data_IF_084662456740
#
_entry.id   IF_084662456740
#
_cell.length_a   1.000
_cell.length_b   1.000
_cell.length_c   1.000
_cell.angle_alpha   90.00
_cell.angle_beta   90.00
_cell.angle_gamma   90.00
#
_symmetry.space_group_name_H-M   'P 1'
#
loop_
_entity.id
_entity.type
_entity.pdbx_description
1 polymer ?
#
# COMPACT_ATOMS: atom_id res chain seq x y z
N UNK A 1 48.64 -16.23 -3.03
CA UNK A 1 47.73 -15.63 -4.07
C UNK A 1 48.52 -13.96 -4.10
N UNK A 2 48.39 -13.41 -5.57
CA UNK A 2 48.97 -12.30 -5.77
C UNK A 2 47.92 -11.51 -6.73
N UNK A 3 47.37 -10.55 -6.41
CA UNK A 3 46.36 -10.00 -7.13
C UNK A 3 47.24 -9.16 -8.17
N UNK A 4 46.68 -9.76 -9.95
CA UNK A 4 47.72 -8.88 -10.65
C UNK A 4 47.15 -7.98 -11.71
N UNK A 5 45.40 -7.85 -11.22
CA UNK A 5 44.74 -7.21 -12.02
C UNK A 5 43.45 -6.30 -11.45
N UNK A 6 43.31 -5.32 -11.54
CA UNK A 6 41.30 -4.38 -11.49
C UNK A 6 40.93 -4.17 -12.59
N UNK A 7 39.77 -4.71 -12.96
CA UNK A 7 39.11 -3.92 -14.00
C UNK A 7 37.22 -3.62 -13.15
N UNK A 8 37.20 -2.32 -13.12
CA UNK A 8 35.72 -2.09 -12.64
C UNK A 8 34.24 -2.61 -13.43
N UNK A 9 33.71 -3.13 -12.54
CA UNK A 9 32.53 -4.09 -13.58
C UNK A 9 31.36 -2.73 -12.75
N UNK A 10 29.69 -2.73 -13.33
CA UNK A 10 29.01 -1.69 -12.55
C UNK A 10 28.68 -2.24 -10.96
N UNK A 11 27.93 -1.43 -10.29
CA UNK A 11 27.30 -0.79 -9.37
C UNK A 11 28.34 -0.68 -7.94
N UNK A 12 29.60 -0.53 -8.22
CA UNK A 12 30.84 -0.33 -7.36
C UNK A 12 31.25 -1.58 -7.21
N UNK A 13 31.27 -2.64 -7.88
CA UNK A 13 31.79 -4.04 -7.97
C UNK A 13 32.90 -3.67 -8.85
N UNK A 14 34.07 -4.67 -8.32
CA UNK A 14 35.69 -4.94 -9.40
C UNK A 14 35.61 -6.14 -9.31
N UNK A 15 36.23 -6.10 -10.64
CA UNK A 15 36.83 -7.70 -10.87
C UNK A 15 38.22 -7.92 -10.88
N UNK A 16 38.88 -8.73 -9.87
CA UNK A 16 40.23 -8.67 -9.20
C UNK A 16 40.65 -10.19 -9.98
N UNK A 17 41.69 -9.96 -10.33
CA UNK A 17 42.25 -11.29 -11.13
C UNK A 17 43.59 -11.19 -10.15
N UNK A 18 43.49 -12.98 -9.95
CA UNK A 18 44.63 -13.71 -9.37
C UNK A 18 45.41 -14.35 -10.03
N UNK A 19 46.68 -14.96 -9.47
CA UNK A 19 48.23 -15.24 -10.31
C UNK A 19 47.77 -16.33 -10.10
N UNK A 20 46.63 -17.40 -9.96
CA UNK A 20 45.81 -18.74 -9.62
C UNK A 20 45.26 -19.01 -11.24
N UNK A 21 44.44 -17.72 -11.59
CA UNK A 21 43.30 -17.60 -12.99
C UNK A 21 42.09 -17.63 -12.03
N UNK A 22 42.18 -17.55 -10.61
CA UNK A 22 40.86 -17.08 -9.95
C UNK A 22 40.90 -15.30 -10.64
N UNK A 23 39.13 -15.04 -10.50
CA UNK A 23 38.48 -13.88 -10.71
C UNK A 23 37.71 -13.89 -8.92
N UNK A 24 38.08 -12.50 -8.38
CA UNK A 24 36.97 -12.26 -7.74
C UNK A 24 36.07 -11.08 -8.01
N UNK A 25 35.09 -11.06 -7.32
CA UNK A 25 34.33 -10.26 -7.45
C UNK A 25 33.72 -9.48 -6.24
N UNK A 26 34.71 -8.13 -6.23
CA UNK A 26 34.42 -7.51 -4.97
C UNK A 26 34.52 -6.10 -4.94
N UNK A 27 33.35 -5.28 -3.57
CA UNK A 27 32.62 -3.95 -3.56
C UNK A 27 34.46 -3.55 -3.38
N UNK A 28 33.75 -1.73 -4.03
CA UNK A 28 35.19 -0.86 -3.85
C UNK A 28 35.41 -0.95 -2.06
N UNK A 29 34.52 -1.23 -1.43
CA UNK A 29 34.45 -1.04 0.32
C UNK A 29 35.21 -2.19 0.80
N UNK A 30 35.59 -3.36 0.35
CA UNK A 30 36.20 -4.74 0.62
C UNK A 30 37.72 -4.28 0.23
N UNK A 31 37.80 -3.77 -0.94
CA UNK A 31 38.93 -3.33 -1.65
C UNK A 31 39.77 -2.24 -0.69
N UNK A 32 39.16 -1.29 -0.32
CA UNK A 32 39.91 0.19 0.44
C UNK A 32 39.56 -0.62 1.78
N UNK A 33 38.77 -1.33 2.59
CA UNK A 33 38.85 -1.55 3.66
C UNK A 33 40.57 -2.69 4.37
N UNK A 34 40.49 -3.83 3.34
CA UNK A 34 41.92 -4.43 3.22
C UNK A 34 42.96 -3.94 2.39
N UNK A 35 43.15 -3.02 2.22
CA UNK A 35 44.01 -2.07 1.27
C UNK A 35 44.71 -2.70 0.32
N UNK A 36 43.76 -3.59 -0.46
CA UNK A 36 44.08 -4.39 -1.54
C UNK A 36 45.19 -3.53 -2.70
N UNK A 37 44.72 -2.40 -2.80
CA UNK A 37 45.44 -1.59 -3.90
C UNK A 37 47.12 -1.41 -3.69
N UNK A 38 47.08 -1.55 -2.37
CA UNK A 38 48.60 -1.96 -1.78
C UNK A 38 49.24 -3.13 -1.73
N UNK A 39 48.36 -3.73 -0.86
CA UNK A 39 48.83 -5.08 -0.91
C UNK A 39 48.52 -6.09 -1.91
N UNK A 40 49.23 -6.66 -2.23
CA UNK A 40 48.47 -7.28 -3.76
C UNK A 40 48.56 -8.92 -3.20
N UNK A 41 48.86 -9.34 -1.59
CA UNK A 41 49.52 -10.62 -0.98
C UNK A 41 47.78 -10.65 -0.64
N UNK A 42 47.75 -12.20 -0.96
CA UNK A 42 46.68 -12.66 0.04
C UNK A 42 46.79 -13.58 0.53
N UNK A 43 46.83 -14.29 1.32
CA UNK A 43 46.80 -15.24 2.11
C UNK A 43 45.01 -16.25 2.37
N UNK A 44 44.89 -17.44 2.84
CA UNK A 44 43.81 -18.01 3.07
C UNK A 44 42.93 -17.32 4.20
N UNK A 45 42.86 -17.16 5.16
CA UNK A 45 42.58 -16.66 6.17
C UNK A 45 42.26 -15.34 5.93
N UNK A 46 42.57 -14.25 5.08
CA UNK A 46 42.33 -12.52 4.73
C UNK A 46 41.50 -13.03 3.09
N UNK A 47 41.65 -14.01 2.47
CA UNK A 47 40.46 -14.67 1.93
C UNK A 47 39.29 -14.78 2.05
N UNK A 48 39.07 -15.85 3.62
CA UNK A 48 38.05 -16.30 4.04
C UNK A 48 36.91 -14.77 4.42
N UNK A 49 38.42 -14.11 5.25
CA UNK A 49 37.47 -12.47 5.44
C UNK A 49 36.95 -11.83 4.31
N UNK A 50 37.51 -11.79 3.51
CA UNK A 50 37.18 -10.92 2.55
C UNK A 50 36.09 -11.71 1.33
N UNK A 51 35.64 -13.07 1.37
CA UNK A 51 34.21 -13.32 1.35
C UNK A 51 33.16 -12.77 2.24
N UNK A 52 33.32 -12.63 3.23
CA UNK A 52 32.71 -12.86 4.59
C UNK A 52 31.95 -11.12 4.09
N UNK A 53 32.90 -10.25 4.58
CA UNK A 53 32.90 -8.49 4.90
C UNK A 53 32.09 -8.55 2.92
N UNK A 54 32.59 -9.26 1.77
CA UNK A 54 31.92 -9.15 0.66
C UNK A 54 30.42 -9.46 0.91
N UNK A 55 30.21 -10.27 1.15
CA UNK A 55 28.62 -10.78 1.13
C UNK A 55 27.85 -9.84 2.24
N UNK A 56 28.61 -9.44 3.25
CA UNK A 56 27.83 -7.92 3.86
C UNK A 56 28.18 -6.48 3.28
N UNK A 57 28.07 -6.46 2.07
CA UNK A 57 28.20 -5.58 1.28
C UNK A 57 27.69 -5.91 0.28
N UNK A 58 27.25 -7.26 -0.29
CA UNK A 58 26.18 -7.66 -1.11
C UNK A 58 25.53 -7.41 -0.83
N UNK A 59 24.33 -7.47 0.69
CA UNK A 59 23.35 -7.49 1.32
C UNK A 59 22.92 -5.89 1.42
N UNK A 60 24.03 -5.10 1.96
CA UNK A 60 23.81 -4.23 2.32
C UNK A 60 23.51 -2.77 0.90
N UNK A 61 24.47 -3.32 0.02
CA UNK A 61 24.15 -2.70 -1.40
C UNK A 61 22.85 -2.89 -2.01
N UNK A 62 22.32 -4.58 -1.38
CA UNK A 62 20.99 -4.47 -2.17
C UNK A 62 19.80 -4.15 -1.78
N UNK A 63 20.24 -3.74 -0.37
CA UNK A 63 18.78 -3.29 0.62
C UNK A 63 19.05 -1.84 0.44
N UNK A 64 19.65 -1.07 0.18
CA UNK A 64 20.02 0.16 -0.29
C UNK A 64 19.35 0.10 -1.82
N UNK A 65 19.27 -0.27 -2.49
CA UNK A 65 18.98 0.08 -4.22
C UNK A 65 17.97 -0.62 -4.11
N UNK A 66 17.23 -0.99 -3.20
CA UNK A 66 15.78 -1.62 -2.66
C UNK A 66 15.31 -0.49 -2.01
N UNK A 67 15.39 0.45 -1.49
CA UNK A 67 14.81 1.24 -0.58
C UNK A 67 14.96 2.50 -1.75
N UNK A 68 16.28 2.56 -2.45
CA UNK A 68 16.29 3.86 -4.02
C UNK A 68 15.00 3.68 -5.05
N UNK A 69 14.69 2.62 -4.97
CA UNK A 69 14.18 2.14 -5.87
C UNK A 69 12.06 2.79 -5.31
N UNK A 70 12.02 2.32 -4.21
CA UNK A 70 10.74 2.70 -3.90
C UNK A 70 10.89 2.57 -2.03
N UNK A 71 10.41 3.69 -1.13
CA UNK A 71 9.95 3.69 -0.12
C UNK A 71 9.44 2.59 0.69
N UNK A 72 10.40 2.29 1.52
CA UNK A 72 9.75 0.40 2.06
C UNK A 72 9.83 0.43 3.67
N UNK A 73 9.25 0.13 4.39
CA UNK A 73 9.00 0.01 5.96
C UNK A 73 10.26 -0.88 6.26
N UNK A 74 10.71 -1.10 7.54
CA UNK A 74 11.80 -2.41 7.81
C UNK A 74 11.76 -3.38 8.02
N UNK A 75 10.02 -4.07 8.67
CA UNK A 75 9.86 -4.97 8.19
C UNK A 75 9.65 -5.46 6.26
N UNK A 76 9.15 -4.58 5.87
CA UNK A 76 8.93 -4.98 4.17
C UNK A 76 10.48 -5.12 3.78
N UNK A 77 11.67 -4.28 4.03
CA UNK A 77 13.00 -4.14 3.46
C UNK A 77 13.34 -5.64 4.01
N UNK A 78 13.36 -5.93 5.30
CA UNK A 78 13.66 -7.26 5.87
C UNK A 78 13.18 -8.69 5.36
N UNK A 79 11.76 -8.72 4.84
CA UNK A 79 11.09 -9.43 4.15
C UNK A 79 11.75 -9.48 2.56
N UNK A 80 11.80 -8.77 2.23
CA UNK A 80 12.48 -8.51 0.85
C UNK A 80 14.02 -9.45 0.71
N UNK A 81 14.70 -9.51 1.75
CA UNK A 81 16.16 -9.47 2.08
C UNK A 81 16.07 -11.16 1.85
N UNK A 82 15.26 -11.68 2.89
CA UNK A 82 15.21 -13.05 3.35
C UNK A 82 14.53 -13.68 2.25
N UNK A 83 13.64 -13.29 1.13
CA UNK A 83 13.12 -13.67 0.30
C UNK A 83 14.24 -13.98 -1.19
N UNK A 84 15.47 -13.25 -0.50
CA UNK A 84 16.23 -13.61 -1.39
C UNK A 84 17.38 -14.19 -1.44
N UNK A 85 17.38 -14.86 0.12
CA UNK A 85 18.07 -15.82 0.55
C UNK A 85 19.12 -15.12 1.00
N UNK A 86 19.06 -14.32 1.47
CA UNK A 86 20.23 -13.62 2.30
C UNK A 86 19.96 -14.61 3.98
N UNK A 87 21.32 -14.75 4.44
CA UNK A 87 20.98 -15.44 5.69
C UNK A 87 21.11 -14.09 6.66
N UNK A 88 19.85 -14.31 7.50
CA UNK A 88 19.55 -13.70 8.66
C UNK A 88 20.24 -12.32 9.09
N UNK A 89 21.68 -13.09 9.93
CA UNK A 89 22.49 -12.31 10.58
C UNK A 89 22.76 -11.02 9.62
N UNK A 90 23.23 -11.06 8.63
CA UNK A 90 23.41 -10.10 7.38
C UNK A 90 22.28 -9.20 7.28
N UNK A 91 21.23 -10.08 6.89
CA UNK A 91 20.42 -8.77 6.87
C UNK A 91 19.64 -8.04 7.98
N UNK A 92 19.97 -8.84 9.25
CA UNK A 92 19.97 -7.66 10.71
C UNK A 92 20.92 -6.52 10.62
N UNK A 93 22.04 -7.22 10.01
CA UNK A 93 23.29 -6.28 10.08
C UNK A 93 22.83 -4.88 9.24
N UNK A 94 22.31 -5.06 8.16
CA UNK A 94 22.09 -4.16 7.05
C UNK A 94 21.28 -3.36 7.56
N UNK A 95 20.35 -3.52 7.97
CA UNK A 95 19.33 -2.70 8.51
C UNK A 95 19.66 -1.97 9.39
N UNK A 96 20.48 -2.61 10.35
CA UNK A 96 21.05 -1.59 11.44
C UNK A 96 21.87 -0.60 11.06
N UNK A 97 22.68 -0.77 10.26
CA UNK A 97 23.71 0.18 9.12
C UNK A 97 22.71 1.25 8.34
N UNK A 98 21.54 0.80 7.74
CA UNK A 98 20.93 1.87 6.83
C UNK A 98 19.97 2.11 8.25
N UNK A 99 19.29 1.75 9.22
CA UNK A 99 19.00 3.01 10.32
C UNK A 99 19.76 3.54 10.74
N UNK A 100 21.16 3.19 11.33
CA UNK A 100 22.20 4.14 12.09
C UNK A 100 22.55 5.14 10.74
N UNK A 101 22.11 5.34 9.78
CA UNK A 101 22.77 6.48 8.76
C UNK A 101 21.43 6.90 8.71
N UNK A 102 20.30 6.20 8.95
CA UNK A 102 19.38 7.61 8.22
C UNK A 102 18.29 7.07 7.28
N UNK A 103 19.42 6.04 6.39
CA UNK A 103 18.44 6.02 5.18
C UNK A 103 17.06 4.96 4.82
N UNK A 104 17.28 4.19 6.82
CA UNK A 104 16.03 3.56 6.66
C UNK A 104 14.96 4.27 8.09
N UNK A 105 13.75 4.58 7.86
CA UNK A 105 12.87 4.92 9.00
C UNK A 105 11.54 5.06 8.69
N UNK A 106 11.04 4.11 9.55
CA UNK A 106 9.55 3.86 9.64
C UNK A 106 8.72 5.25 9.86
N UNK A 107 9.23 6.19 10.68
CA UNK A 107 8.45 7.12 10.75
C UNK A 107 8.36 8.31 9.53
N UNK A 108 9.11 8.58 9.06
CA UNK A 108 9.55 8.83 7.55
C UNK A 108 8.34 8.34 6.33
N UNK A 109 8.30 7.00 7.01
CA UNK A 109 7.60 5.76 6.11
C UNK A 109 6.40 6.28 6.28
N UNK A 110 5.50 6.12 7.48
CA UNK A 110 4.39 6.22 7.78
C UNK A 110 3.82 7.27 7.69
N UNK A 111 4.36 9.13 7.58
CA UNK A 111 4.18 9.70 7.51
C UNK A 111 4.03 10.38 5.47
N UNK A 112 5.07 9.66 4.70
CA UNK A 112 4.76 9.69 2.93
C UNK A 112 3.74 8.64 2.54
N UNK A 113 4.02 7.38 3.81
CA UNK A 113 2.06 6.41 2.93
C UNK A 113 1.15 6.99 3.23
N UNK A 114 0.85 7.75 4.13
CA UNK A 114 -0.55 8.20 4.48
C UNK A 114 -0.73 9.37 3.37
N UNK A 115 0.73 10.55 3.32
CA UNK A 115 0.12 11.63 2.45
C UNK A 115 0.08 10.83 1.06
N UNK A 116 0.59 9.95 0.85
CA UNK A 116 0.38 9.44 -0.50
C UNK A 116 -1.42 8.62 -0.74
N UNK A 117 -1.61 8.00 0.33
CA UNK A 117 -3.03 7.52 0.45
C UNK A 117 -4.09 8.73 0.78
N UNK A 118 -3.60 9.65 1.26
CA UNK A 118 -4.72 11.32 1.04
C UNK A 118 -5.05 11.05 -0.42
N UNK A 119 -3.75 11.48 -1.03
CA UNK A 119 -3.19 12.09 -2.37
C UNK A 119 -4.16 11.17 -3.41
N UNK A 120 -3.96 10.12 -3.27
CA UNK A 120 -4.49 8.76 -4.76
C UNK A 120 -5.47 8.11 -4.43
N UNK A 121 -6.13 7.94 -3.07
CA UNK A 121 -7.07 7.23 -2.74
C UNK A 121 -8.07 7.77 -2.08
N UNK A 122 -9.37 6.65 -1.72
CA UNK A 122 -10.61 7.41 -0.71
C UNK A 122 -10.45 6.62 0.44
N UNK A 123 -9.05 6.31 0.76
CA UNK A 123 -9.18 5.44 1.94
C UNK A 123 -9.57 6.82 3.04
N UNK A 124 -10.17 6.19 4.29
CA UNK A 124 -9.64 6.57 5.89
C UNK A 124 -9.02 6.63 6.48
N UNK A 125 -9.01 6.95 7.46
CA UNK A 125 -7.70 6.73 8.56
C UNK A 125 -7.65 5.33 9.21
N UNK A 126 -8.83 5.03 9.44
CA UNK A 126 -8.74 3.47 10.29
C UNK A 126 -8.37 2.40 8.97
N UNK A 127 -8.69 2.70 8.09
CA UNK A 127 -7.94 1.75 6.78
C UNK A 127 -6.30 1.83 6.78
N UNK A 128 -6.14 3.47 6.71
CA UNK A 128 -4.41 3.52 6.60
C UNK A 128 -3.94 3.11 7.64
N UNK A 129 -4.38 3.25 8.83
CA UNK A 129 -3.57 2.70 10.13
C UNK A 129 -3.19 0.86 9.81
N UNK A 130 -4.70 0.29 9.77
CA UNK A 130 -4.69 -0.91 9.12
C UNK A 130 -3.52 -1.28 8.60
N UNK A 131 -2.99 -0.83 7.21
CA UNK A 131 -2.37 -0.83 6.04
C UNK A 131 -0.59 -0.72 6.88
N UNK A 132 -0.50 0.36 7.93
CA UNK A 132 0.53 0.45 8.19
C UNK A 132 1.43 -0.69 9.58
N UNK A 133 0.16 -0.77 10.00
CA UNK A 133 0.06 -2.27 11.28
C UNK A 133 0.57 -3.42 10.58
N UNK A 134 -0.02 -3.65 9.27
CA UNK A 134 0.57 -4.69 8.09
C UNK A 134 1.50 -4.76 8.24
N UNK A 135 2.25 -3.57 7.54
CA UNK A 135 4.00 -3.46 7.40
C UNK A 135 4.89 -3.11 9.30
N UNK A 136 3.79 -3.59 10.02
CA UNK A 136 4.41 -3.60 11.18
C UNK A 136 5.39 -2.08 11.31
N UNK A 137 4.85 -1.54 10.86
CA UNK A 137 4.80 0.13 11.75
C UNK A 137 4.46 0.17 13.53
N UNK A 138 5.51 0.79 14.05
CA UNK A 138 4.50 1.14 15.44
C UNK A 138 3.65 1.90 15.72
N UNK A 139 2.56 1.39 16.99
CA UNK A 139 1.63 2.07 16.86
C UNK A 139 1.95 3.21 17.26
N UNK A 140 2.43 3.70 18.21
CA UNK A 140 2.82 5.15 18.72
C UNK A 140 3.27 6.58 17.20
N UNK A 141 4.12 5.42 16.45
CA UNK A 141 3.94 6.18 14.93
C UNK A 141 3.50 6.22 14.32
N UNK A 142 2.20 5.30 14.25
CA UNK A 142 0.89 5.58 13.51
C UNK A 142 0.00 6.27 14.22
N UNK A 143 -0.46 6.17 15.09
CA UNK A 143 -1.41 7.33 15.96
C UNK A 143 -0.72 9.16 16.03
N UNK A 144 0.55 8.87 15.88
CA UNK A 144 0.96 10.56 15.58
C UNK A 144 1.19 10.80 14.07
N UNK A 145 1.46 10.60 13.38
CA UNK A 145 1.34 10.81 11.82
C UNK A 145 0.49 10.52 11.26
N UNK A 146 -0.78 9.68 11.81
CA UNK A 146 -2.26 9.78 10.92
C UNK A 146 -2.81 11.06 11.65
N UNK A 147 -2.30 11.77 12.49
CA UNK A 147 -2.99 13.34 12.40
C UNK A 147 -2.76 14.23 11.24
N UNK A 148 -2.16 13.79 10.99
CA UNK A 148 -2.07 14.91 9.42
C UNK A 148 -3.04 14.59 8.80
N UNK A 149 -3.89 13.79 8.86
CA UNK A 149 -5.10 13.48 8.14
C UNK A 149 -6.22 13.70 9.02
N UNK A 150 -6.36 15.32 8.81
CA UNK A 150 -7.20 16.34 9.72
C UNK A 150 -8.56 15.88 9.61
N UNK A 151 -9.74 15.89 10.72
CA UNK A 151 -10.33 16.13 10.63
C UNK A 151 -11.93 17.14 9.77
N UNK A 152 -11.22 18.03 9.24
CA UNK A 152 -11.72 18.73 8.28
C UNK A 152 -11.28 18.42 7.06
N UNK A 153 -10.13 17.84 6.52
CA UNK A 153 -9.95 17.04 5.33
C UNK A 153 -10.60 15.61 4.93
N UNK A 154 -10.92 15.22 6.21
CA UNK A 154 -11.63 13.81 5.82
C UNK A 154 -13.41 14.06 6.13
N UNK A 155 -14.17 15.37 6.60
CA UNK A 155 -14.91 15.81 6.11
C UNK A 155 -15.71 16.13 4.82
N UNK A 156 -14.50 16.74 4.35
CA UNK A 156 -14.58 17.14 2.79
C UNK A 156 -14.64 16.30 2.04
N UNK A 157 -13.64 15.09 2.27
CA UNK A 157 -13.41 13.99 1.46
C UNK A 157 -14.97 13.21 1.39
N UNK A 158 -15.31 12.69 2.94
CA UNK A 158 -16.74 12.56 3.20
C UNK A 158 -17.91 12.84 1.74
N UNK A 159 -17.98 14.30 2.49
CA UNK A 159 -19.10 15.37 1.32
C UNK A 159 -18.79 14.60 -0.09
N UNK A 160 -17.50 14.99 -0.70
CA UNK A 160 -17.27 14.14 -1.37
C UNK A 160 -17.76 13.10 -1.87
N UNK A 161 -17.34 12.16 -1.25
CA UNK A 161 -18.40 10.44 -1.77
C UNK A 161 -19.42 10.43 -1.92
N UNK A 162 -20.34 11.03 -0.40
CA UNK A 162 -21.65 11.33 -0.63
C UNK A 162 -22.46 11.84 -2.03
N UNK A 163 -21.59 12.59 -2.12
CA UNK A 163 -21.86 13.43 -3.29
C UNK A 163 -21.74 12.58 -4.72
N UNK A 164 -20.92 12.37 -4.88
CA UNK A 164 -20.35 10.99 -5.68
C UNK A 164 -21.22 9.88 -5.48
N UNK A 165 -22.08 9.34 -4.98
CA UNK A 165 -22.86 8.49 -4.33
C UNK A 165 -24.03 8.33 -4.90
N UNK A 166 -24.26 9.76 -4.24
CA UNK A 166 -25.94 10.14 -4.73
C UNK A 166 -26.34 10.55 -6.62
N UNK A 167 -25.16 11.32 -6.93
CA UNK A 167 -24.67 11.33 -8.38
C UNK A 167 -24.86 10.16 -9.48
N UNK A 168 -24.38 9.18 -8.72
CA UNK A 168 -23.72 8.36 -9.27
C UNK A 168 -25.11 6.99 -9.09
N UNK A 169 -26.04 7.17 -8.43
CA UNK A 169 -27.10 6.35 -8.38
C UNK A 169 -28.06 6.44 -8.93
N UNK A 170 -28.75 5.15 -9.54
CA UNK A 170 -29.50 4.45 -11.10
C UNK A 170 -30.51 3.83 -10.77
N UNK A 171 -30.68 2.96 -9.46
CA UNK A 171 -31.20 2.12 -8.85
C UNK A 171 -31.87 1.73 -7.67
N UNK A 172 -31.48 2.76 -6.63
CA UNK A 172 -31.92 2.94 -5.33
C UNK A 172 -32.03 3.86 -4.86
N UNK A 173 -33.31 3.66 -3.70
CA UNK A 173 -33.87 5.06 -3.27
C UNK A 173 -33.59 5.17 -2.06
N UNK A 174 -33.91 6.77 -1.62
CA UNK A 174 -34.20 7.53 0.03
C UNK A 174 -33.22 6.26 0.91
N UNK A 175 -33.66 5.66 1.71
CA UNK A 175 -32.89 4.79 3.41
C UNK A 175 -32.24 4.05 2.25
N UNK A 176 -32.33 3.34 1.19
CA UNK A 176 -31.56 2.09 0.82
C UNK A 176 -30.08 3.14 0.30
N UNK A 177 -30.47 3.53 -0.34
CA UNK A 177 -28.99 4.97 -0.90
C UNK A 177 -28.23 5.14 0.27
N UNK A 178 -29.06 5.92 1.12
CA UNK A 178 -28.17 6.06 2.38
C UNK A 178 -27.78 5.22 3.59
N UNK A 179 -27.93 4.32 3.25
CA UNK A 179 -27.54 2.97 4.15
C UNK A 179 -26.40 2.49 3.21
N UNK A 180 -26.35 1.87 1.80
CA UNK A 180 -25.36 2.18 0.68
C UNK A 180 -24.09 2.49 1.00
N UNK A 181 -24.08 4.09 0.83
CA UNK A 181 -23.52 5.08 1.01
C UNK A 181 -22.35 4.67 2.47
N UNK A 182 -23.07 5.10 3.85
CA UNK A 182 -22.76 4.67 4.89
C UNK A 182 -22.44 3.67 5.02
N UNK A 183 -22.50 2.28 4.50
CA UNK A 183 -21.83 1.06 5.05
C UNK A 183 -20.43 1.41 4.04
N UNK A 184 -20.22 1.73 2.47
CA UNK A 184 -19.35 2.33 1.98
C UNK A 184 -17.77 3.47 2.50
N UNK A 185 -18.62 3.86 3.25
CA UNK A 185 -17.34 5.06 4.21
C UNK A 185 -16.89 4.20 5.11
N UNK A 186 -17.68 3.53 5.63
CA UNK A 186 -17.23 2.46 6.65
C UNK A 186 -16.34 1.12 6.15
N UNK A 187 -16.49 0.85 5.18
CA UNK A 187 -15.51 -0.11 4.56
C UNK A 187 -14.48 0.85 4.14
N UNK A 188 -14.69 2.14 4.01
CA UNK A 188 -13.18 2.99 3.48
C UNK A 188 -12.85 3.08 4.27
N UNK A 189 -13.03 3.64 6.07
CA UNK A 189 -12.37 3.32 7.09
C UNK A 189 -12.30 4.72 7.81
N UNK A 190 -13.42 5.40 7.15
CA UNK A 190 -13.72 6.48 8.44
C UNK A 190 -14.28 6.36 9.56
N UNK A 191 -14.88 6.69 10.49
CA UNK A 191 -15.12 7.07 11.56
C UNK A 191 -16.47 7.31 11.83
N UNK A 192 -17.14 6.50 12.53
CA UNK A 192 -18.67 6.18 12.34
C UNK A 192 -19.36 7.50 12.54
N UNK A 193 -19.04 8.06 13.84
CA UNK A 193 -19.23 9.40 14.44
C UNK A 193 -19.57 10.58 13.61
N UNK A 194 -18.48 10.51 12.69
CA UNK A 194 -18.42 11.40 11.92
C UNK A 194 -18.79 11.31 10.74
N UNK A 195 -19.24 10.12 9.96
CA UNK A 195 -19.59 9.45 8.82
C UNK A 195 -21.40 10.41 9.24
N UNK A 196 -21.69 9.64 10.42
CA UNK A 196 -23.15 9.99 10.92
C UNK A 196 -23.26 11.69 11.36
N UNK A 197 -22.73 12.34 11.43
CA UNK A 197 -22.43 13.83 11.43
C UNK A 197 -22.56 14.26 10.03
N UNK A 198 -21.90 13.81 9.18
CA UNK A 198 -22.03 14.56 7.74
C UNK A 198 -23.07 14.24 6.77
N UNK A 199 -23.56 12.98 7.24
CA UNK A 199 -24.86 11.81 6.27
C UNK A 199 -25.83 12.44 6.63
N UNK A 200 -26.00 12.95 7.62
CA UNK A 200 -27.30 13.92 8.19
C UNK A 200 -27.34 15.17 7.71
N UNK A 201 -26.32 15.64 6.97
CA UNK A 201 -26.75 17.02 6.16
C UNK A 201 -27.55 17.00 5.18
N UNK A 202 -27.57 15.44 4.37
CA UNK A 202 -27.82 14.97 2.91
C UNK A 202 -29.65 14.78 2.77
N UNK A 203 -30.31 14.92 2.06
CA UNK A 203 -31.64 14.62 2.35
C UNK A 203 -31.22 13.31 1.19
N UNK A 204 -32.23 12.54 1.50
CA UNK A 204 -32.18 10.86 0.43
C UNK A 204 -33.77 10.48 0.16
N UNK A 205 -34.19 11.65 -0.75
CA UNK A 205 -35.46 11.53 -1.17
C UNK A 205 -35.58 10.26 -2.32
N UNK A 206 -36.38 10.17 -2.50
CA UNK A 206 -36.77 9.17 -3.27
C UNK A 206 -37.17 9.74 -5.15
N UNK A 207 -36.48 9.57 -5.79
CA UNK A 207 -36.10 9.96 -7.06
C UNK A 207 -37.35 8.92 -7.98
N UNK A 208 -38.16 10.08 -8.35
CA UNK A 208 -39.46 9.51 -9.25
C UNK A 208 -39.11 9.39 -10.53
N UNK A 209 -38.20 9.81 -11.17
CA UNK A 209 -37.37 9.23 -12.43
C UNK A 209 -36.79 7.99 -12.39
N UNK A 210 -35.96 7.71 -11.06
CA UNK A 210 -34.86 6.93 -10.77
C UNK A 210 -36.19 5.56 -10.83
N UNK A 211 -37.45 5.90 -10.39
CA UNK A 211 -38.43 4.58 -9.65
C UNK A 211 -38.95 4.37 -11.30
N UNK A 212 -39.50 4.87 -11.82
CA UNK A 212 -39.98 4.88 -13.41
C UNK A 212 -39.14 4.15 -13.99
N UNK A 213 -37.75 4.34 -14.13
CA UNK A 213 -36.67 3.84 -14.85
C UNK A 213 -37.09 2.24 -14.23
N UNK A 214 -36.70 2.25 -12.74
CA UNK A 214 -36.20 0.70 -12.77
C UNK A 214 -37.54 -0.46 -12.50
N UNK A 215 -38.96 0.62 -12.68
CA UNK A 215 -40.36 -0.23 -12.87
C UNK A 215 -39.96 -0.75 -14.50
N UNK A 216 -40.01 0.10 -15.42
CA UNK A 216 -39.97 -0.25 -16.58
C UNK A 216 -39.23 -1.59 -16.92
N UNK A 217 -37.79 -1.30 -16.10
CA UNK A 217 -36.82 -2.38 -16.42
C UNK A 217 -37.44 -4.05 -16.12
N UNK A 218 -38.21 -3.40 -14.76
CA UNK A 218 -38.48 -4.88 -14.15
C UNK A 218 -39.40 -5.55 -14.65
N UNK A 219 -40.39 -4.25 -15.07
CA UNK A 219 -41.92 -5.08 -16.31
C UNK A 219 -41.19 -5.66 -17.05
N UNK A 220 -40.22 -4.95 -18.40
CA UNK A 220 -39.57 -5.93 -19.67
C UNK A 220 -39.47 -7.46 -18.57
N UNK A 221 -38.27 -7.34 -17.68
CA UNK A 221 -37.92 -8.46 -17.32
C UNK A 221 -38.88 -10.11 -17.06
N UNK A 222 -39.94 -8.91 -16.10
CA UNK A 222 -40.93 -10.43 -16.02
C UNK A 222 -41.92 -10.24 -16.08
N UNK A 223 -42.43 -9.59 -17.17
CA UNK A 223 -43.04 -9.77 -17.72
C UNK A 223 -43.20 -11.29 -18.97
N UNK A 224 -42.34 -11.28 -18.93
CA UNK A 224 -42.39 -12.73 -20.09
C UNK A 224 -42.13 -14.50 -19.14
N UNK A 225 -42.63 -14.10 -17.56
CA UNK A 225 -43.32 -15.18 -16.87
C UNK A 225 -44.43 -14.92 -16.07
N UNK A 226 -44.60 -13.52 -15.98
CA UNK A 226 -45.72 -13.23 -15.02
C UNK A 226 -46.51 -12.57 -15.64
N UNK A 227 -47.92 -12.23 -15.28
CA UNK A 227 -48.79 -11.20 -15.55
C UNK A 227 -50.02 -11.04 -14.54
N UNK A 228 -50.52 -9.99 -15.01
CA UNK A 228 -51.43 -9.53 -14.17
C UNK A 228 -51.35 -9.01 -12.48
N UNK A 229 -52.33 -9.36 -11.69
CA UNK A 229 -51.66 -8.73 -9.86
C UNK A 229 -50.54 -9.29 -9.64
N UNK A 230 -50.11 -10.72 -10.20
CA UNK A 230 -48.82 -11.30 -9.24
C UNK A 230 -47.72 -10.68 -10.39
N UNK A 231 -47.55 -10.32 -11.58
CA UNK A 231 -46.32 -9.51 -12.00
C UNK A 231 -46.12 -8.25 -11.25
N UNK A 232 -47.14 -7.67 -11.20
CA UNK A 232 -47.62 -5.90 -10.48
C UNK A 232 -46.78 -6.31 -8.63
N UNK A 233 -47.06 -7.70 -8.07
CA UNK A 233 -46.82 -8.02 -6.85
C UNK A 233 -45.09 -8.13 -6.92
N UNK A 234 -44.75 -8.98 -7.59
CA UNK A 234 -43.04 -9.07 -7.80
C UNK A 234 -42.47 -7.92 -8.19
N UNK A 235 -43.14 -6.94 -8.99
CA UNK A 235 -42.49 -5.72 -9.36
C UNK A 235 -42.22 -4.68 -8.12
N UNK A 236 -43.14 -4.36 -7.42
CA UNK A 236 -43.58 -3.85 -6.22
C UNK A 236 -42.44 -4.10 -5.16
N UNK A 237 -42.66 -5.37 -4.93
CA UNK A 237 -41.74 -6.44 -4.42
C UNK A 237 -39.89 -5.81 -3.90
N UNK A 238 -40.00 -5.99 -5.21
CA UNK A 238 -38.39 -5.51 -5.99
C UNK A 238 -37.75 -4.31 -5.61
N UNK A 239 -39.03 -3.29 -6.21
CA UNK A 239 -38.77 -1.83 -6.03
C UNK A 239 -38.68 -1.69 -4.76
N UNK A 240 -39.54 -1.40 -3.47
CA UNK A 240 -39.65 -2.03 -2.01
C UNK A 240 -37.98 -2.26 -1.65
N UNK A 241 -37.21 -3.66 -1.97
CA UNK A 241 -35.81 -3.64 -2.01
C UNK A 241 -34.91 -2.95 -2.27
N UNK A 242 -35.35 -2.01 -3.32
CA UNK A 242 -34.10 -1.08 -3.83
C UNK A 242 -34.62 0.25 -3.32
N UNK A 243 -35.50 0.19 -1.79
CA UNK A 243 -36.15 1.34 -1.17
C UNK A 243 -36.82 2.21 -2.00
N UNK A 244 -37.78 2.14 -3.59
CA UNK A 244 -38.08 3.13 -4.59
C UNK A 244 -39.43 2.62 -4.17
N UNK A 245 -40.46 3.42 -4.34
CA UNK A 245 -41.95 3.42 -4.38
C UNK A 245 -42.32 4.23 -5.57
N UNK A 246 -43.16 3.55 -6.55
CA UNK A 246 -43.29 3.98 -7.86
C UNK A 246 -44.78 3.82 -7.64
N UNK A 247 -45.99 4.29 -8.03
CA UNK A 247 -47.75 4.35 -8.14
C UNK A 247 -47.46 4.44 -9.54
N UNK A 248 -48.35 3.71 -10.47
CA UNK A 248 -48.77 3.55 -11.71
C UNK A 248 -49.99 4.73 -11.77
N UNK A 249 -50.03 5.96 -12.51
CA UNK A 249 -50.98 7.10 -12.53
C UNK A 249 -51.98 6.29 -13.69
#
# INVERSE_FOLDING_TARGET
MKIIKYKKGSKGKYKVFLDDDRELILYEDVILKYNLLLSKELDEKTMIELDKYNQECDVYYTALNSINNRFKSVYELKQNLIKKEYPKDLVDKAIDKLLQQGYLNDRIFAKSYINNQIITTNKGPYKIMKELADKKIDSDIINEEIELFTVEEQTERIKKLINKGIKTNHNRGGIVLKQKIYNDLKLAGYDINLINSVICEYSFENDSVIAKKEYEKLYRKYSRKYSGSELERIIKEKLYQKGLKYEKE
#
